data_IF_687026473112
#
_entry.id   IF_687026473112
#
_cell.length_a   1.000
_cell.length_b   1.000
_cell.length_c   1.000
_cell.angle_alpha   90.00
_cell.angle_beta   90.00
_cell.angle_gamma   90.00
#
_symmetry.space_group_name_H-M   'P 1'
#
loop_
_entity.id
_entity.type
_entity.pdbx_description
1 polymer ?
#
# COMPACT_ATOMS: atom_id res chain seq x y z
N UNK A 1 -4.54 14.34 -21.64
CA UNK A 1 -6.21 13.87 -22.67
C UNK A 1 -6.18 15.44 -22.83
N UNK A 2 -7.22 15.35 -23.96
CA UNK A 2 -7.93 16.95 -23.99
C UNK A 2 -8.92 17.03 -22.94
N UNK A 3 -9.00 18.49 -22.89
CA UNK A 3 -10.25 19.17 -21.62
C UNK A 3 -11.37 18.29 -21.99
N UNK A 4 -11.62 17.72 -20.92
CA UNK A 4 -13.17 17.14 -20.99
C UNK A 4 -13.12 15.74 -21.55
N UNK A 5 -12.40 15.29 -21.98
CA UNK A 5 -12.24 13.55 -22.53
C UNK A 5 -12.68 13.08 -21.10
N UNK A 6 -13.68 11.98 -21.48
CA UNK A 6 -13.88 10.61 -21.02
C UNK A 6 -12.70 9.69 -20.62
N UNK A 7 -11.93 9.48 -19.79
CA UNK A 7 -10.78 8.19 -20.03
C UNK A 7 -11.39 7.12 -19.90
N UNK A 8 -12.26 6.48 -19.90
CA UNK A 8 -12.99 5.17 -20.06
C UNK A 8 -13.44 4.98 -21.28
N UNK A 9 -13.55 5.95 -22.61
CA UNK A 9 -13.74 5.69 -23.99
C UNK A 9 -12.70 6.22 -24.12
N UNK A 10 -11.82 6.80 -24.17
CA UNK A 10 -10.64 7.75 -24.51
C UNK A 10 -9.24 7.62 -24.16
N UNK A 11 -8.49 7.17 -24.86
CA UNK A 11 -6.86 6.33 -24.43
C UNK A 11 -5.80 7.80 -24.45
N UNK A 12 -5.28 8.01 -23.15
CA UNK A 12 -4.27 9.00 -23.21
C UNK A 12 -3.42 9.44 -24.66
N UNK A 13 -3.29 10.58 -25.21
CA UNK A 13 -2.40 11.10 -25.91
C UNK A 13 -1.07 10.84 -25.70
N UNK A 14 -0.67 10.69 -24.30
CA UNK A 14 0.85 10.35 -23.96
C UNK A 14 0.80 9.90 -22.34
N UNK A 15 1.40 8.78 -21.94
CA UNK A 15 1.60 8.47 -21.01
C UNK A 15 2.82 7.86 -20.19
N UNK A 16 3.05 7.92 -19.36
CA UNK A 16 4.66 7.61 -19.02
C UNK A 16 4.91 7.53 -16.93
N UNK A 17 6.00 7.25 -16.49
CA UNK A 17 5.93 7.19 -15.10
C UNK A 17 6.23 8.78 -14.70
N UNK A 18 5.99 9.17 -13.19
CA UNK A 18 6.11 10.10 -12.80
C UNK A 18 7.29 11.33 -12.81
N UNK A 19 8.39 9.78 -13.02
CA UNK A 19 10.26 10.58 -13.13
C UNK A 19 10.92 10.24 -14.33
N UNK A 20 9.87 10.25 -15.63
CA UNK A 20 10.09 10.31 -16.94
C UNK A 20 9.60 11.76 -17.43
N UNK A 21 10.09 12.15 -18.13
CA UNK A 21 9.74 13.53 -19.34
C UNK A 21 9.27 12.52 -20.44
N UNK A 22 7.77 13.61 -20.51
CA UNK A 22 7.29 12.92 -22.26
C UNK A 22 7.13 14.45 -23.09
N UNK A 23 7.02 14.64 -24.32
CA UNK A 23 6.67 14.96 -25.33
C UNK A 23 5.45 15.56 -25.38
N UNK A 24 4.75 16.83 -25.37
CA UNK A 24 2.94 16.66 -25.60
C UNK A 24 3.35 18.03 -26.44
N UNK A 25 2.26 18.05 -27.52
CA UNK A 25 2.17 19.10 -28.14
C UNK A 25 1.59 20.51 -27.59
N UNK A 26 2.10 21.63 -27.74
CA UNK A 26 1.77 22.77 -27.25
C UNK A 26 0.53 23.37 -27.07
N UNK A 27 -0.09 23.12 -26.06
CA UNK A 27 -2.01 23.72 -26.10
C UNK A 27 -2.26 23.58 -24.36
N UNK A 28 -3.72 22.85 -24.33
CA UNK A 28 -4.33 22.72 -22.92
C UNK A 28 -4.71 21.14 -22.53
N UNK A 29 -4.22 21.06 -21.84
CA UNK A 29 -3.90 19.42 -21.37
C UNK A 29 -5.02 18.97 -19.86
N UNK A 30 -5.67 17.83 -19.68
CA UNK A 30 -5.79 16.86 -18.84
C UNK A 30 -5.10 16.28 -18.22
N UNK A 31 -4.45 16.56 -16.86
CA UNK A 31 -3.27 15.33 -16.67
C UNK A 31 -4.34 14.27 -15.83
N UNK A 32 -3.99 13.24 -15.71
CA UNK A 32 -4.41 11.98 -15.10
C UNK A 32 -2.97 11.57 -14.33
N UNK A 33 -3.20 11.65 -12.74
CA UNK A 33 -2.31 10.53 -11.77
C UNK A 33 -2.22 9.46 -11.61
N UNK A 34 -1.75 8.62 -11.47
CA UNK A 34 -2.19 7.29 -11.08
C UNK A 34 -1.14 6.75 -10.06
N UNK A 35 -1.09 6.14 -8.82
CA UNK A 35 -0.22 5.88 -7.83
C UNK A 35 -0.99 4.76 -7.58
N UNK A 36 -0.26 3.42 -7.99
CA UNK A 36 -0.55 1.65 -7.95
C UNK A 36 0.40 1.32 -7.27
N UNK A 37 0.26 0.92 -6.00
CA UNK A 37 0.79 -0.07 -4.78
C UNK A 37 0.21 -1.44 -4.88
N UNK A 38 0.11 -1.77 -6.02
CA UNK A 38 -0.60 -3.22 -5.89
C UNK A 38 -2.50 -3.44 -5.23
N UNK A 39 -2.09 -4.32 -4.34
CA UNK A 39 -3.61 -4.50 -3.69
C UNK A 39 -3.83 -3.29 -2.85
N UNK A 40 -2.54 -2.75 -2.05
CA UNK A 40 -2.55 -2.25 -1.09
C UNK A 40 -3.05 -1.03 -1.43
N UNK A 41 -2.32 0.00 -2.06
CA UNK A 41 -2.69 1.26 -2.05
C UNK A 41 -3.10 1.84 -3.75
N UNK A 42 -4.41 2.22 -4.12
CA UNK A 42 -4.31 2.63 -5.52
C UNK A 42 -4.88 4.02 -5.31
N UNK A 43 -4.55 5.09 -5.85
CA UNK A 43 -4.81 6.71 -6.14
C UNK A 43 -4.81 7.25 -7.59
N UNK A 44 -5.78 8.07 -7.26
CA UNK A 44 -5.57 8.87 -8.67
C UNK A 44 -6.37 10.10 -8.62
N UNK A 45 -5.99 10.84 -9.50
CA UNK A 45 -6.06 12.17 -9.60
C UNK A 45 -5.97 13.03 -10.71
N UNK A 46 -6.75 14.12 -10.70
CA UNK A 46 -6.52 15.16 -12.13
C UNK A 46 -6.04 16.47 -11.74
N UNK A 47 -5.55 16.88 -12.67
CA UNK A 47 -5.12 18.33 -12.82
C UNK A 47 -5.64 18.58 -14.81
N UNK A 48 -6.95 19.36 -13.93
CA UNK A 48 -7.22 19.91 -15.24
C UNK A 48 -6.68 21.31 -15.91
N UNK A 49 -7.30 21.15 -17.53
CA UNK A 49 -6.53 22.61 -18.18
C UNK A 49 -5.53 22.90 -17.91
N UNK A 50 -4.05 21.95 -17.86
CA UNK A 50 -3.15 22.43 -17.79
C UNK A 50 -2.37 22.68 -18.95
N UNK A 51 -1.80 24.06 -19.23
CA UNK A 51 -1.16 25.00 -20.28
C UNK A 51 0.10 24.46 -20.57
N UNK A 52 0.87 23.65 -21.88
CA UNK A 52 2.25 23.56 -22.18
C UNK A 52 2.16 24.35 -23.05
N UNK A 53 3.46 25.23 -22.72
CA UNK A 53 3.91 26.14 -24.08
C UNK A 53 5.15 25.48 -24.67
N UNK A 54 5.82 25.76 -25.93
CA UNK A 54 6.43 25.35 -26.39
C UNK A 54 7.76 25.64 -26.21
N UNK A 55 8.94 24.67 -25.94
CA UNK A 55 10.43 24.71 -24.94
C UNK A 55 10.10 24.96 -24.25
N UNK A 56 8.90 24.76 -22.86
CA UNK A 56 8.78 24.72 -21.71
C UNK A 56 8.17 23.82 -20.96
N UNK A 57 9.21 23.20 -19.93
CA UNK A 57 8.96 22.05 -19.39
C UNK A 57 7.79 22.37 -17.91
N UNK A 58 6.92 21.73 -18.01
CA UNK A 58 6.06 22.10 -16.85
C UNK A 58 6.73 20.64 -15.72
N UNK A 59 6.43 21.33 -14.26
CA UNK A 59 6.51 20.35 -13.40
C UNK A 59 5.33 20.77 -12.58
N UNK A 60 4.92 19.71 -11.70
CA UNK A 60 3.70 19.78 -10.59
C UNK A 60 4.31 18.91 -9.39
N UNK A 61 4.32 19.28 -8.39
CA UNK A 61 4.40 18.79 -6.73
C UNK A 61 2.88 18.00 -6.65
N UNK A 62 2.87 16.55 -6.46
CA UNK A 62 1.81 16.25 -6.07
C UNK A 62 1.69 15.31 -4.98
N UNK A 63 1.25 16.19 -3.90
CA UNK A 63 1.29 15.52 -2.53
C UNK A 63 0.27 14.26 -2.39
N UNK A 64 0.53 12.85 -2.42
CA UNK A 64 0.15 11.70 -1.90
C UNK A 64 -0.47 11.96 -0.58
N UNK A 65 -1.92 12.34 -0.84
CA UNK A 65 -2.41 12.21 0.69
C UNK A 65 -3.20 10.75 1.48
N UNK A 66 -2.40 10.24 0.81
CA UNK A 66 -3.04 8.54 0.79
C UNK A 66 -1.88 8.16 2.52
N UNK A 67 -2.64 8.53 3.52
CA UNK A 67 -2.03 7.91 4.98
C UNK A 67 -1.62 6.55 4.85
N UNK A 68 -0.47 7.05 3.58
CA UNK A 68 0.35 5.14 4.09
C UNK A 68 1.03 4.95 5.58
N UNK A 69 1.00 3.79 5.63
CA UNK A 69 1.60 4.18 7.25
C UNK A 69 2.46 2.52 6.88
N UNK A 70 3.81 2.61 7.64
CA UNK A 70 4.25 0.81 8.17
C UNK A 70 4.28 0.02 9.04
N UNK A 71 3.56 -1.03 8.99
CA UNK A 71 3.76 -1.89 9.88
C UNK A 71 4.75 -2.76 9.90
N UNK A 72 4.79 -2.97 11.28
CA UNK A 72 6.28 -3.94 11.81
C UNK A 72 5.47 -4.28 12.90
N UNK A 73 5.68 -5.96 12.22
CA UNK A 73 5.23 -6.97 13.38
C UNK A 73 6.56 -7.77 13.80
N UNK A 74 6.72 -7.62 15.42
CA UNK A 74 8.05 -8.43 16.07
C UNK A 74 6.65 -9.31 16.89
N UNK A 75 7.72 -11.10 16.56
CA UNK A 75 7.81 -11.89 17.24
C UNK A 75 8.76 -12.22 18.25
N UNK A 76 7.87 -12.70 19.78
CA UNK A 76 8.98 -13.49 20.53
C UNK A 76 8.51 -15.09 20.64
N UNK A 77 9.34 -15.57 21.17
CA UNK A 77 9.47 -17.17 21.41
C UNK A 77 10.76 -17.60 22.58
N UNK A 78 9.91 -17.43 24.11
CA UNK A 78 10.60 -17.39 25.16
C UNK A 78 11.58 -16.26 25.75
N UNK A 79 10.97 -15.06 25.07
CA UNK A 79 11.61 -13.63 25.66
C UNK A 79 12.35 -13.60 24.76
N UNK A 80 12.95 -14.55 23.57
CA UNK A 80 13.99 -13.72 22.19
C UNK A 80 13.37 -13.31 21.34
N UNK A 81 13.35 -12.61 20.67
CA UNK A 81 12.67 -12.22 19.51
C UNK A 81 13.12 -13.47 18.12
N UNK A 82 11.91 -13.62 17.46
CA UNK A 82 12.47 -14.97 16.35
C UNK A 82 12.71 -14.03 15.25
N UNK A 83 13.16 -13.22 15.15
CA UNK A 83 13.07 -12.38 13.43
C UNK A 83 12.60 -12.19 12.62
N UNK A 84 13.07 -13.00 11.21
CA UNK A 84 12.16 -12.66 10.29
C UNK A 84 11.47 -14.24 9.89
N UNK A 85 11.79 -15.05 11.57
CA UNK A 85 10.61 -16.50 11.44
C UNK A 85 9.06 -17.01 11.09
N UNK A 86 8.68 -15.22 11.68
CA UNK A 86 7.03 -15.78 11.55
C UNK A 86 6.57 -15.18 10.43
N UNK A 87 5.68 -15.40 9.70
CA UNK A 87 4.94 -15.02 8.63
C UNK A 87 3.39 -14.35 8.89
N UNK A 88 3.51 -13.15 8.21
CA UNK A 88 2.45 -12.50 8.41
C UNK A 88 1.43 -12.54 7.31
N UNK A 89 0.14 -13.01 7.29
CA UNK A 89 -1.29 -12.29 6.49
C UNK A 89 -1.79 -11.44 7.00
N UNK A 90 -1.93 -10.11 6.05
CA UNK A 90 -2.90 -9.35 6.19
C UNK A 90 -3.98 -9.13 5.65
N UNK A 91 -4.95 -9.28 6.48
CA UNK A 91 -6.74 -9.15 5.45
C UNK A 91 -7.38 -8.02 6.23
N UNK A 92 -8.05 -7.72 4.96
CA UNK A 92 -9.45 -6.54 5.38
C UNK A 92 -10.17 -7.10 6.87
N UNK A 93 -10.16 -6.01 8.21
CA UNK A 93 -10.70 -6.86 9.10
C UNK A 93 -11.99 -7.27 8.30
N UNK A 94 -12.71 -8.45 9.11
CA UNK A 94 -13.74 -9.22 9.34
C UNK A 94 -13.58 -10.03 7.66
N UNK A 95 -13.28 -10.18 7.16
CA UNK A 95 -12.74 -11.22 6.10
C UNK A 95 -12.16 -12.48 6.20
N UNK A 96 -13.56 -13.71 5.56
CA UNK A 96 -13.01 -14.90 5.81
C UNK A 96 -11.29 -15.07 5.46
N UNK A 97 -10.46 -15.71 5.89
CA UNK A 97 -9.20 -15.91 6.20
C UNK A 97 -8.81 -17.03 5.27
N UNK A 98 -10.04 -18.31 5.54
CA UNK A 98 -10.09 -19.45 5.18
C UNK A 98 -10.26 -19.32 3.77
N UNK A 99 -11.41 -18.43 3.61
CA UNK A 99 -11.91 -18.18 1.85
C UNK A 99 -11.09 -17.34 1.31
N UNK A 100 -10.44 -16.44 1.82
CA UNK A 100 -10.18 -15.25 0.93
C UNK A 100 -8.35 -15.18 0.94
N UNK A 101 -8.02 -14.51 -0.20
CA UNK A 101 -6.56 -14.46 -0.07
C UNK A 101 -5.93 -12.95 0.86
N UNK A 102 -4.85 -12.64 1.50
CA UNK A 102 -4.78 -11.88 2.02
C UNK A 102 -4.37 -10.96 1.18
N UNK A 103 -4.19 -9.32 1.81
CA UNK A 103 -3.68 -7.87 0.82
C UNK A 103 -2.67 -7.73 0.56
N UNK A 104 -1.86 -8.56 1.80
CA UNK A 104 -0.38 -8.60 1.42
C UNK A 104 -0.11 -9.72 2.48
N UNK A 105 1.32 -10.15 2.28
CA UNK A 105 1.95 -11.21 2.78
C UNK A 105 3.62 -10.90 3.13
N UNK A 106 3.99 -11.00 4.49
CA UNK A 106 5.56 -10.11 4.75
C UNK A 106 6.05 -11.20 6.11
N UNK A 107 7.34 -10.89 6.05
CA UNK A 107 8.17 -11.27 7.09
C UNK A 107 8.05 -10.44 8.37
N UNK A 108 7.89 -11.34 9.60
CA UNK A 108 8.53 -10.75 10.84
C UNK A 108 9.55 -9.47 10.38
N UNK A 109 9.61 -8.35 11.20
CA UNK A 109 10.80 -7.08 10.90
C UNK A 109 10.92 -6.43 9.52
N UNK A 110 10.16 -6.98 8.91
CA UNK A 110 9.62 -6.07 7.65
C UNK A 110 9.03 -5.17 7.98
N UNK A 111 9.22 -3.90 7.17
CA UNK A 111 7.95 -2.65 6.91
C UNK A 111 7.98 -3.19 5.95
N UNK A 112 5.92 -3.27 6.12
CA UNK A 112 5.24 -3.47 5.62
C UNK A 112 3.95 -2.18 5.14
N UNK A 113 4.42 -1.34 3.98
CA UNK A 113 3.58 -0.01 3.66
C UNK A 113 2.25 -1.03 3.15
N UNK A 114 1.12 0.11 4.04
CA UNK A 114 -0.16 -0.31 3.91
C UNK A 114 -1.23 1.13 4.37
N UNK A 115 -2.09 0.81 3.65
CA UNK A 115 -3.20 2.06 3.91
C UNK A 115 -3.57 2.18 5.42
N UNK A 116 -4.00 3.64 5.33
CA UNK A 116 -4.89 3.30 6.81
C UNK A 116 -6.38 2.75 6.74
N UNK A 117 -7.00 2.11 7.74
CA UNK A 117 -7.86 1.06 7.95
C UNK A 117 -7.71 0.04 8.89
N UNK A 118 -8.77 -0.76 9.08
CA UNK A 118 -8.78 -1.77 10.02
C UNK A 118 -8.71 -3.29 9.68
N UNK A 119 -7.57 -3.98 9.98
CA UNK A 119 -7.42 -5.27 9.64
C UNK A 119 -7.17 -6.52 10.20
N UNK A 120 -7.05 -7.87 9.89
CA UNK A 120 -6.64 -8.49 10.92
C UNK A 120 -5.94 -9.06 10.53
N UNK A 121 -4.64 -9.81 11.03
CA UNK A 121 -3.34 -10.84 11.51
C UNK A 121 -3.81 -12.17 11.29
N UNK A 122 -2.95 -12.73 10.31
CA UNK A 122 -2.46 -14.49 10.19
C UNK A 122 -1.22 -14.50 10.71
N UNK A 123 -0.87 -15.09 11.85
CA UNK A 123 0.31 -15.22 12.10
C UNK A 123 0.94 -16.76 12.14
N UNK A 124 1.97 -17.19 11.52
CA UNK A 124 2.47 -18.47 11.22
C UNK A 124 3.79 -18.34 11.53
N UNK A 125 4.05 -19.50 12.53
CA UNK A 125 5.59 -19.72 12.96
C UNK A 125 6.12 -21.31 12.73
N UNK A 126 7.15 -21.54 11.99
CA UNK A 126 7.58 -23.30 11.64
C UNK A 126 8.96 -23.23 11.50
N UNK A 127 9.97 -22.84 12.73
CA UNK A 127 10.98 -23.12 12.34
C UNK A 127 11.30 -23.67 14.08
N UNK A 128 12.91 -23.61 14.09
CA UNK A 128 13.80 -24.22 15.06
C UNK A 128 12.58 -25.66 16.11
N UNK A 129 11.88 -26.65 14.90
CA UNK A 129 10.99 -27.63 15.51
C UNK A 129 9.84 -27.20 16.32
N UNK A 130 9.57 -25.95 15.93
CA UNK A 130 8.45 -25.40 16.82
C UNK A 130 7.19 -24.49 15.82
N UNK A 131 6.14 -25.15 15.54
CA UNK A 131 4.92 -24.50 14.74
C UNK A 131 4.29 -24.73 15.88
N UNK A 132 3.85 -22.77 15.51
CA UNK A 132 2.55 -21.74 16.11
C UNK A 132 1.56 -21.19 15.15
N UNK A 133 0.60 -20.94 15.96
CA UNK A 133 -0.23 -20.10 14.67
C UNK A 133 -1.14 -19.16 15.57
N UNK A 134 -1.54 -17.95 15.22
CA UNK A 134 -1.82 -17.15 16.21
C UNK A 134 -2.76 -15.99 15.02
N UNK A 135 -3.52 -15.28 15.72
CA UNK A 135 -4.17 -14.39 14.72
C UNK A 135 -4.16 -13.03 15.85
N UNK A 136 -4.79 -11.90 15.45
CA UNK A 136 -4.50 -10.40 15.73
C UNK A 136 -5.88 -10.16 14.86
N UNK A 137 -6.84 -9.59 15.51
CA UNK A 137 -8.26 -9.43 15.11
C UNK A 137 -8.34 -7.84 15.54
N UNK A 138 -8.86 -6.93 14.50
CA UNK A 138 -8.79 -5.43 14.62
C UNK A 138 -7.78 -4.27 15.12
N UNK A 139 -6.89 -4.72 14.10
CA UNK A 139 -5.88 -4.28 14.19
C UNK A 139 -6.25 -2.62 13.79
N UNK A 140 -6.33 -1.48 14.30
CA UNK A 140 -6.50 0.33 13.56
C UNK A 140 -5.26 0.54 13.41
N UNK A 141 -4.90 0.68 11.80
CA UNK A 141 -4.22 1.47 11.28
C UNK A 141 -4.19 2.89 11.03
N UNK A 142 -4.03 3.59 11.41
CA UNK A 142 -4.70 5.32 11.61
C UNK A 142 -3.39 6.31 10.92
N UNK A 143 -3.87 7.20 10.73
CA UNK A 143 -3.58 8.03 9.32
C UNK A 143 -2.21 8.84 9.97
N UNK A 144 -1.94 8.49 11.67
CA UNK A 144 -1.12 9.45 12.18
C UNK A 144 0.33 8.64 12.71
N UNK A 145 1.35 8.64 12.20
CA UNK A 145 2.79 8.00 12.26
C UNK A 145 2.64 8.12 13.49
N UNK A 146 2.76 6.69 14.36
CA UNK A 146 3.26 6.09 15.88
C UNK A 146 3.59 4.83 15.71
N UNK A 147 4.35 4.09 16.96
CA UNK A 147 4.36 2.75 17.10
C UNK A 147 3.32 2.16 17.43
N UNK A 148 2.54 1.51 17.19
CA UNK A 148 1.17 0.80 17.67
C UNK A 148 2.30 -0.58 17.86
N UNK A 149 2.06 -0.69 19.40
CA UNK A 149 2.72 -2.11 19.96
C UNK A 149 1.40 -3.17 20.25
N UNK A 150 1.05 -4.25 19.66
CA UNK A 150 0.10 -4.87 20.02
C UNK A 150 1.09 -6.26 20.77
N UNK A 151 0.49 -7.12 21.57
CA UNK A 151 0.85 -8.54 21.63
C UNK A 151 -0.47 -9.18 21.24
N UNK A 152 -0.01 -10.06 20.81
CA UNK A 152 -0.50 -11.31 20.61
C UNK A 152 -0.09 -12.78 20.64
N UNK A 153 -0.52 -13.25 21.85
CA UNK A 153 -0.16 -14.47 22.27
C UNK A 153 -0.09 -15.71 20.82
N UNK A 154 0.76 -16.25 20.18
CA UNK A 154 0.57 -17.65 19.38
C UNK A 154 0.41 -18.93 20.44
N UNK A 155 -0.46 -19.82 20.22
CA UNK A 155 -0.93 -21.18 20.51
C UNK A 155 -0.41 -22.14 19.66
N UNK A 156 0.72 -22.97 20.24
CA UNK A 156 1.55 -24.25 19.75
C UNK A 156 -0.20 -25.09 19.30
N UNK A 157 0.48 -25.43 17.88
CA UNK A 157 -0.16 -26.68 17.32
C UNK A 157 0.39 -27.49 17.99
#
# INVERSE_FOLDING_TARGET
>A
WKPGSDPEEQKAEASGWASSEAAVPAGTWDIRFLYDEGAVCKAEGWVRNVAFTVGKLWKAEIVLAAPMQYVRVFGTLNGKDVADNMHIDLFKAGTDQQEFQPVSSFWSTQKQAIAAGSYDLRLSYDRDNVKAKGALNGLSVASNHGILKTTAALTKE
#
